data_IF_686393969946
#
_entry.id   IF_686393969946
#
_cell.length_a   1.000
_cell.length_b   1.000
_cell.length_c   1.000
_cell.angle_alpha   90.00
_cell.angle_beta   90.00
_cell.angle_gamma   90.00
#
_symmetry.space_group_name_H-M   'P 1'
#
loop_
_entity.id
_entity.type
_entity.pdbx_description
1 polymer ?
#
# COMPACT_ATOMS: atom_id res chain seq x y z
N UNK A 1 -78.78 -80.82 78.10
CA UNK A 1 -79.06 -79.81 76.96
C UNK A 1 -80.29 -79.86 76.08
N UNK A 2 -81.69 -79.16 76.39
CA UNK A 2 -82.73 -78.98 75.68
C UNK A 2 -82.51 -79.15 74.09
N UNK A 3 -83.04 -80.14 73.90
CA UNK A 3 -83.00 -80.71 72.29
C UNK A 3 -83.17 -79.24 71.33
N UNK A 4 -84.29 -78.76 72.02
CA UNK A 4 -84.65 -77.67 71.25
C UNK A 4 -83.70 -76.19 71.17
N UNK A 5 -83.21 -76.29 72.24
CA UNK A 5 -82.25 -75.18 71.93
C UNK A 5 -80.74 -75.43 71.27
N UNK A 6 -80.76 -76.89 70.87
CA UNK A 6 -79.34 -77.47 69.95
C UNK A 6 -79.99 -77.52 69.14
N UNK A 7 -81.35 -77.18 68.17
CA UNK A 7 -81.64 -77.12 67.25
C UNK A 7 -82.34 -75.69 66.50
N UNK A 8 -82.24 -74.67 67.58
CA UNK A 8 -82.09 -73.48 67.23
C UNK A 8 -80.74 -72.96 67.02
N UNK A 9 -79.88 -73.31 68.07
CA UNK A 9 -78.49 -72.79 67.63
C UNK A 9 -77.89 -73.58 66.25
N UNK A 10 -78.14 -74.54 65.54
CA UNK A 10 -78.12 -75.43 64.51
C UNK A 10 -78.41 -74.08 63.24
N UNK A 11 -79.87 -74.05 63.79
CA UNK A 11 -80.43 -73.16 62.42
C UNK A 11 -79.59 -71.96 62.44
N UNK A 12 -79.44 -71.06 63.42
CA UNK A 12 -78.71 -69.71 63.24
C UNK A 12 -77.36 -69.92 62.68
N UNK A 13 -76.50 -70.82 63.13
CA UNK A 13 -75.31 -71.71 62.74
C UNK A 13 -75.49 -71.37 60.72
N UNK A 14 -76.39 -72.18 60.90
CA UNK A 14 -76.66 -72.57 59.14
C UNK A 14 -76.93 -70.99 58.84
N UNK A 15 -77.99 -70.17 59.16
CA UNK A 15 -78.26 -69.00 58.72
C UNK A 15 -76.93 -67.89 58.47
N UNK A 16 -76.17 -68.02 59.34
CA UNK A 16 -75.02 -67.11 59.50
C UNK A 16 -74.14 -67.65 58.23
N UNK A 17 -74.16 -68.94 58.27
CA UNK A 17 -73.15 -69.76 56.87
C UNK A 17 -73.65 -69.25 55.85
N UNK A 18 -75.25 -69.31 55.48
CA UNK A 18 -76.13 -68.41 54.05
C UNK A 18 -75.76 -67.39 53.71
N UNK A 19 -75.26 -66.64 55.05
CA UNK A 19 -75.58 -64.67 54.75
C UNK A 19 -73.57 -64.78 54.56
N UNK A 20 -73.09 -65.66 54.88
CA UNK A 20 -71.94 -65.90 55.13
C UNK A 20 -70.77 -65.92 53.45
N UNK A 21 -72.20 -66.77 52.82
CA UNK A 21 -71.90 -67.70 51.60
C UNK A 21 -72.25 -66.22 50.46
N UNK A 22 -73.47 -65.73 50.83
CA UNK A 22 -74.06 -64.43 49.86
C UNK A 22 -73.18 -63.68 50.10
N UNK A 23 -72.99 -63.29 50.86
CA UNK A 23 -71.52 -62.02 50.71
C UNK A 23 -70.47 -63.00 50.24
N UNK A 24 -69.35 -63.85 50.63
CA UNK A 24 -68.27 -63.76 49.38
C UNK A 24 -68.67 -64.06 47.92
N UNK A 25 -70.22 -64.47 47.99
CA UNK A 25 -70.95 -64.21 46.16
C UNK A 25 -70.70 -63.23 45.65
N UNK A 26 -71.30 -62.40 46.06
CA UNK A 26 -71.38 -60.88 45.47
C UNK A 26 -70.24 -60.14 45.40
N UNK A 27 -68.95 -60.37 46.38
CA UNK A 27 -67.97 -60.01 45.99
C UNK A 27 -67.06 -60.68 45.52
N UNK A 28 -66.67 -61.68 44.91
CA UNK A 28 -66.33 -62.66 44.21
C UNK A 28 -66.48 -62.40 42.65
N UNK A 29 -68.02 -62.02 42.61
CA UNK A 29 -68.84 -61.88 41.29
C UNK A 29 -68.28 -60.10 40.40
N UNK A 30 -67.83 -59.60 41.77
CA UNK A 30 -67.45 -57.88 41.75
C UNK A 30 -65.83 -58.16 41.17
N UNK A 31 -65.20 -59.34 41.49
CA UNK A 31 -63.89 -59.39 41.42
C UNK A 31 -63.49 -60.34 39.86
N UNK A 32 -64.46 -61.33 39.42
CA UNK A 32 -64.25 -62.17 38.48
C UNK A 32 -64.95 -60.90 37.46
N UNK A 33 -65.52 -60.05 36.96
CA UNK A 33 -66.42 -59.34 36.36
C UNK A 33 -67.38 -59.94 35.65
N UNK A 34 -68.36 -59.67 34.75
CA UNK A 34 -69.49 -60.71 34.30
C UNK A 34 -69.38 -61.83 33.68
N UNK A 35 -68.18 -62.05 33.07
CA UNK A 35 -67.91 -62.99 32.21
C UNK A 35 -67.91 -64.47 32.84
N UNK A 36 -67.31 -64.56 34.12
CA UNK A 36 -67.80 -66.21 34.56
C UNK A 36 -68.92 -66.22 35.55
N UNK A 37 -70.04 -66.30 35.33
CA UNK A 37 -71.37 -66.88 35.86
C UNK A 37 -71.33 -68.49 35.95
N UNK A 38 -70.14 -68.61 36.98
CA UNK A 38 -70.96 -70.52 37.27
C UNK A 38 -72.33 -70.09 37.76
N UNK A 39 -73.33 -71.04 36.69
CA UNK A 39 -74.73 -71.29 36.70
C UNK A 39 -75.25 -72.03 37.87
N UNK A 40 -75.55 -71.37 39.11
CA UNK A 40 -76.07 -71.62 40.30
C UNK A 40 -77.33 -72.64 40.81
N UNK A 41 -78.15 -72.85 39.33
CA UNK A 41 -79.44 -73.15 39.46
C UNK A 41 -79.69 -74.62 38.99
N UNK A 42 -78.66 -75.78 38.80
CA UNK A 42 -78.46 -76.67 38.39
C UNK A 42 -77.86 -77.55 39.82
N UNK A 43 -77.45 -76.62 40.87
CA UNK A 43 -76.40 -76.83 41.84
C UNK A 43 -77.30 -77.40 43.19
N UNK A 44 -78.39 -76.67 43.43
CA UNK A 44 -79.03 -76.28 44.56
C UNK A 44 -80.20 -77.60 45.28
N UNK A 45 -80.46 -78.00 43.17
CA UNK A 45 -81.09 -79.47 43.15
C UNK A 45 -80.46 -80.85 43.75
N UNK A 46 -79.49 -80.80 43.16
CA UNK A 46 -78.54 -82.37 43.49
C UNK A 46 -77.95 -82.25 44.88
N UNK A 47 -77.78 -80.83 46.11
CA UNK A 47 -77.29 -80.49 46.77
C UNK A 47 -78.49 -81.02 47.92
N UNK A 48 -79.86 -80.92 47.77
CA UNK A 48 -80.75 -81.13 48.78
C UNK A 48 -80.95 -82.77 48.19
N UNK A 49 -80.61 -83.24 47.28
CA UNK A 49 -80.88 -85.03 47.43
C UNK A 49 -79.82 -85.66 47.83
N UNK A 50 -78.12 -85.00 47.45
CA UNK A 50 -77.38 -85.71 48.30
C UNK A 50 -77.65 -85.46 50.21
N UNK A 51 -78.33 -84.31 50.29
CA UNK A 51 -78.22 -84.26 51.88
C UNK A 51 -79.72 -85.03 52.21
N UNK A 52 -80.55 -85.33 51.75
CA UNK A 52 -81.11 -86.19 52.67
C UNK A 52 -81.16 -87.77 52.30
N UNK A 53 -80.38 -87.89 51.27
CA UNK A 53 -80.02 -89.61 51.11
C UNK A 53 -78.75 -89.79 52.55
N UNK A 54 -78.52 -89.01 53.17
CA UNK A 54 -77.46 -89.09 53.75
C UNK A 54 -77.78 -89.11 55.12
N UNK A 55 -79.38 -88.64 55.68
CA UNK A 55 -80.62 -88.60 56.71
C UNK A 55 -80.38 -90.53 57.37
N UNK A 56 -80.27 -90.57 58.57
CA UNK A 56 -80.73 -92.27 58.71
C UNK A 56 -82.15 -92.55 58.74
N UNK A 57 -82.23 -94.02 58.07
CA UNK A 57 -83.55 -94.50 58.20
C UNK A 57 -83.63 -94.67 59.27
N UNK A 58 -85.23 -94.58 60.31
CA UNK A 58 -85.23 -94.69 61.07
C UNK A 58 -85.02 -93.30 62.83
N UNK A 59 -84.09 -92.17 62.07
CA UNK A 59 -84.31 -91.52 62.58
C UNK A 59 -85.64 -90.44 63.53
N UNK A 60 -85.21 -90.29 64.63
CA UNK A 60 -87.07 -89.06 64.94
C UNK A 60 -86.69 -87.83 63.43
N UNK A 61 -87.59 -87.29 63.41
CA UNK A 61 -88.11 -86.18 62.84
C UNK A 61 -86.92 -84.87 63.46
N UNK A 62 -86.78 -84.57 64.54
CA UNK A 62 -85.91 -83.72 64.97
C UNK A 62 -84.53 -84.13 64.90
N UNK A 63 -84.35 -85.18 65.26
CA UNK A 63 -83.15 -85.72 64.96
C UNK A 63 -82.75 -85.57 63.72
N UNK A 64 -83.39 -85.56 62.20
CA UNK A 64 -83.08 -86.05 60.80
C UNK A 64 -82.96 -84.14 60.84
N UNK A 65 -84.16 -83.37 61.13
CA UNK A 65 -83.79 -82.25 60.78
C UNK A 65 -82.15 -80.86 61.55
N UNK A 66 -81.95 -81.85 63.09
CA UNK A 66 -80.71 -81.62 63.25
C UNK A 66 -79.42 -82.10 61.97
N UNK A 67 -79.66 -83.13 61.59
CA UNK A 67 -78.69 -83.64 61.23
C UNK A 67 -78.49 -83.22 59.65
N UNK A 68 -79.57 -82.41 59.00
CA UNK A 68 -80.15 -81.48 58.41
C UNK A 68 -79.62 -79.92 57.75
N UNK A 69 -79.59 -79.71 59.07
CA UNK A 69 -78.87 -78.65 59.22
C UNK A 69 -77.35 -78.55 59.14
N UNK A 70 -76.52 -79.42 60.17
CA UNK A 70 -75.24 -79.80 59.55
C UNK A 70 -74.55 -79.92 58.63
N UNK A 71 -75.26 -80.89 57.58
CA UNK A 71 -75.03 -81.40 56.54
C UNK A 71 -74.98 -80.18 55.26
N UNK A 72 -76.25 -79.33 55.54
CA UNK A 72 -76.43 -77.90 54.81
C UNK A 72 -75.54 -76.76 54.96
N UNK A 73 -74.82 -76.69 56.22
CA UNK A 73 -73.88 -75.55 57.22
C UNK A 73 -72.43 -76.20 56.37
N UNK A 74 -72.19 -77.46 56.80
CA UNK A 74 -70.88 -78.08 55.69
C UNK A 74 -70.58 -78.05 54.80
N UNK A 75 -71.65 -77.76 53.55
CA UNK A 75 -72.02 -77.90 51.84
C UNK A 75 -71.81 -76.70 51.76
N UNK A 76 -72.26 -75.84 52.59
CA UNK A 76 -72.90 -74.12 52.15
C UNK A 76 -70.82 -73.79 52.59
N UNK A 77 -70.76 -74.29 53.38
CA UNK A 77 -68.98 -73.67 53.73
C UNK A 77 -68.18 -74.11 52.72
N UNK A 78 -68.27 -75.66 52.01
CA UNK A 78 -67.53 -75.84 50.99
C UNK A 78 -67.30 -75.14 49.57
N UNK A 79 -68.68 -74.79 49.09
CA UNK A 79 -69.30 -73.93 48.33
C UNK A 79 -68.44 -72.64 48.39
N UNK A 80 -68.58 -72.25 49.67
CA UNK A 80 -67.61 -70.76 49.81
C UNK A 80 -66.75 -70.61 49.59
N UNK A 81 -65.68 -72.01 50.17
CA UNK A 81 -64.40 -72.19 50.09
C UNK A 81 -63.74 -72.29 48.78
N UNK A 82 -64.69 -73.44 47.88
CA UNK A 82 -64.20 -73.31 46.28
C UNK A 82 -64.72 -72.43 45.69
N UNK A 83 -65.63 -71.19 45.85
CA UNK A 83 -65.15 -70.24 45.31
C UNK A 83 -64.34 -69.35 45.40
N UNK A 84 -63.84 -69.31 46.53
CA UNK A 84 -62.83 -68.39 47.09
C UNK A 84 -62.14 -69.00 46.53
N UNK A 85 -60.96 -70.13 46.36
CA UNK A 85 -59.72 -70.73 46.03
C UNK A 85 -59.87 -70.88 44.66
N UNK A 86 -61.01 -70.42 43.76
CA UNK A 86 -60.94 -70.53 42.12
C UNK A 86 -60.66 -69.05 42.12
N UNK A 87 -61.20 -68.16 42.60
CA UNK A 87 -61.08 -66.55 42.44
C UNK A 87 -59.59 -66.48 42.60
N UNK A 88 -58.90 -66.92 43.83
CA UNK A 88 -57.76 -66.47 43.89
C UNK A 88 -56.82 -66.98 43.33
N UNK A 89 -57.05 -68.52 42.65
CA UNK A 89 -56.29 -69.14 41.50
C UNK A 89 -56.05 -68.45 39.98
N UNK A 90 -57.38 -67.96 39.97
CA UNK A 90 -58.02 -67.31 38.63
C UNK A 90 -56.87 -65.43 38.58
N UNK A 91 -57.11 -64.92 40.02
CA UNK A 91 -56.38 -63.32 40.35
C UNK A 91 -55.14 -64.09 40.37
N UNK A 92 -54.17 -65.18 40.13
CA UNK A 92 -53.16 -65.56 40.37
C UNK A 92 -52.16 -65.39 39.18
N UNK A 93 -53.35 -66.15 38.12
CA UNK A 93 -53.00 -66.48 37.22
C UNK A 93 -52.83 -64.86 36.28
N UNK A 94 -53.90 -64.24 36.36
CA UNK A 94 -54.19 -62.96 35.66
C UNK A 94 -52.57 -62.11 36.35
N UNK A 95 -52.40 -62.28 37.62
CA UNK A 95 -51.17 -61.59 37.95
C UNK A 95 -50.02 -61.75 37.05
N UNK A 96 -49.70 -63.16 36.98
CA UNK A 96 -48.58 -63.14 36.17
C UNK A 96 -48.48 -63.53 34.76
N UNK A 97 -49.57 -63.37 34.09
CA UNK A 97 -49.86 -62.72 33.03
C UNK A 97 -49.58 -60.94 32.93
N UNK A 98 -49.72 -60.23 33.48
CA UNK A 98 -49.56 -59.09 33.80
C UNK A 98 -48.21 -58.58 33.88
N UNK A 99 -47.66 -59.51 34.73
CA UNK A 99 -46.54 -59.38 35.10
C UNK A 99 -45.06 -59.63 34.19
N UNK A 100 -45.92 -60.97 33.54
CA UNK A 100 -45.02 -60.86 31.86
C UNK A 100 -45.27 -59.72 30.54
N UNK A 101 -46.36 -59.36 30.64
CA UNK A 101 -46.57 -58.13 29.41
C UNK A 101 -46.05 -56.90 29.99
N UNK A 102 -46.13 -56.79 31.29
CA UNK A 102 -44.84 -55.82 31.83
C UNK A 102 -43.51 -55.85 31.57
N UNK A 103 -43.20 -56.78 31.92
CA UNK A 103 -41.28 -57.28 31.69
C UNK A 103 -41.01 -57.08 29.99
N UNK A 104 -42.62 -57.87 28.88
CA UNK A 104 -42.32 -57.02 27.76
C UNK A 104 -42.48 -55.81 27.15
N UNK A 105 -42.97 -55.28 28.16
CA UNK A 105 -43.68 -53.67 27.77
C UNK A 105 -41.97 -52.81 27.99
N UNK A 106 -41.75 -53.17 28.81
CA UNK A 106 -40.47 -52.74 29.25
C UNK A 106 -39.04 -53.03 28.17
N UNK A 107 -38.66 -54.32 27.71
CA UNK A 107 -37.60 -54.70 26.94
C UNK A 107 -37.92 -54.04 25.30
N UNK A 108 -39.61 -53.96 24.89
CA UNK A 108 -40.16 -53.20 23.71
C UNK A 108 -39.65 -51.63 24.24
N UNK A 109 -39.78 -50.73 25.20
CA UNK A 109 -39.23 -49.83 25.74
C UNK A 109 -38.06 -49.43 25.63
N UNK A 110 -37.42 -50.12 25.88
CA UNK A 110 -35.86 -49.90 26.04
C UNK A 110 -35.18 -50.59 23.83
N UNK A 111 -35.82 -51.28 23.72
CA UNK A 111 -35.41 -51.11 22.45
C UNK A 111 -36.02 -49.39 21.62
N UNK A 112 -37.26 -49.05 21.80
CA UNK A 112 -37.28 -47.94 21.31
C UNK A 112 -36.68 -46.79 21.68
N UNK A 113 -36.19 -46.81 22.76
CA UNK A 113 -35.24 -45.86 23.26
C UNK A 113 -33.91 -46.04 22.67
N UNK A 114 -33.45 -47.37 22.53
CA UNK A 114 -32.19 -47.16 21.62
C UNK A 114 -32.24 -46.87 20.07
N UNK A 115 -33.58 -47.17 19.76
CA UNK A 115 -33.61 -46.23 18.12
C UNK A 115 -33.79 -45.43 18.21
N UNK A 116 -34.44 -44.38 19.12
CA UNK A 116 -34.64 -43.03 19.59
C UNK A 116 -33.39 -42.07 19.64
N UNK A 117 -32.41 -42.98 20.34
CA UNK A 117 -31.10 -42.32 20.60
C UNK A 117 -30.36 -42.41 19.29
N UNK A 118 -30.39 -43.53 18.29
CA UNK A 118 -29.53 -43.67 17.25
C UNK A 118 -29.85 -42.53 16.19
N UNK A 119 -31.63 -42.16 16.31
CA UNK A 119 -31.96 -41.82 15.06
C UNK A 119 -31.70 -39.87 15.63
N UNK A 120 -31.73 -39.36 17.02
CA UNK A 120 -31.26 -38.36 17.72
C UNK A 120 -29.75 -38.03 16.76
N UNK A 121 -28.47 -39.37 17.05
CA UNK A 121 -27.55 -38.79 16.61
C UNK A 121 -27.32 -38.51 15.02
N UNK A 122 -28.46 -39.28 13.97
CA UNK A 122 -28.24 -38.99 13.10
C UNK A 122 -29.18 -37.75 12.74
N UNK A 123 -29.60 -37.22 13.19
CA UNK A 123 -30.41 -36.49 12.93
C UNK A 123 -29.12 -35.24 13.23
N UNK A 124 -28.20 -35.05 14.60
CA UNK A 124 -27.15 -34.36 14.53
C UNK A 124 -26.37 -34.32 13.69
N UNK A 125 -26.10 -35.59 12.97
CA UNK A 125 -25.14 -35.72 11.61
C UNK A 125 -25.26 -35.04 10.51
N UNK A 126 -26.90 -35.48 10.20
CA UNK A 126 -27.33 -34.34 9.13
C UNK A 126 -27.12 -33.03 9.16
N UNK A 127 -27.53 -32.69 10.69
CA UNK A 127 -27.48 -30.93 11.03
C UNK A 127 -25.81 -30.38 10.59
N UNK A 128 -25.11 -30.85 11.37
CA UNK A 128 -23.44 -30.81 10.73
C UNK A 128 -23.58 -30.35 9.69
N UNK A 129 -23.72 -31.86 8.76
CA UNK A 129 -23.52 -31.81 7.38
C UNK A 129 -23.89 -30.32 6.72
N UNK A 130 -25.08 -30.17 6.93
CA UNK A 130 -26.32 -29.44 6.36
C UNK A 130 -25.68 -27.63 6.81
N UNK A 131 -24.74 -27.75 7.96
CA UNK A 131 -24.33 -26.04 8.32
C UNK A 131 -22.54 -26.55 7.77
N UNK A 132 -22.20 -27.55 7.56
CA UNK A 132 -20.82 -27.13 6.53
C UNK A 132 -20.92 -27.20 5.08
N UNK A 133 -22.33 -27.40 4.45
CA UNK A 133 -22.60 -27.14 3.43
C UNK A 133 -22.69 -25.73 2.72
N UNK A 134 -23.41 -25.05 3.88
CA UNK A 134 -23.71 -23.79 3.92
C UNK A 134 -22.68 -23.02 3.81
N UNK A 135 -21.76 -23.53 5.08
CA UNK A 135 -20.52 -22.62 5.12
C UNK A 135 -19.45 -22.64 3.85
N UNK A 136 -19.27 -23.73 3.07
CA UNK A 136 -18.48 -23.98 2.00
C UNK A 136 -19.25 -23.01 0.59
N UNK A 137 -20.68 -22.96 0.88
CA UNK A 137 -21.14 -22.26 -0.45
C UNK A 137 -20.99 -20.84 0.23
N UNK A 138 -20.91 -20.61 1.32
CA UNK A 138 -20.78 -18.77 1.67
C UNK A 138 -19.09 -18.51 1.06
N UNK A 139 -18.26 -19.44 1.62
CA UNK A 139 -16.76 -19.21 0.99
C UNK A 139 -16.51 -19.67 -0.31
N UNK A 140 -17.40 -20.54 -1.24
CA UNK A 140 -17.33 -20.16 -2.60
C UNK A 140 -17.56 -18.57 -2.99
N UNK A 141 -18.73 -18.35 -2.47
CA UNK A 141 -19.41 -16.83 -2.64
C UNK A 141 -18.84 -15.58 -2.68
N UNK A 142 -17.97 -15.91 -1.57
CA UNK A 142 -16.86 -14.96 -1.10
C UNK A 142 -15.55 -14.64 -2.09
N UNK A 143 -15.03 -16.13 -2.35
CA UNK A 143 -14.08 -16.40 -3.49
C UNK A 143 -14.54 -16.06 -4.85
N UNK A 144 -15.23 -16.21 -4.90
CA UNK A 144 -16.12 -15.94 -6.49
C UNK A 144 -16.18 -13.94 -6.54
N UNK A 145 -16.56 -13.40 -5.44
CA UNK A 145 -16.95 -11.96 -5.42
C UNK A 145 -15.37 -11.41 -5.20
N UNK A 146 -14.54 -12.40 -4.83
CA UNK A 146 -12.81 -11.14 -4.44
C UNK A 146 -12.05 -11.58 -6.46
N UNK A 147 -12.26 -13.16 -6.84
CA UNK A 147 -12.22 -13.25 -7.93
C UNK A 147 -13.21 -12.28 -9.22
N UNK A 148 -13.95 -11.79 -8.81
CA UNK A 148 -14.70 -10.91 -9.70
C UNK A 148 -14.02 -9.45 -9.91
N UNK A 149 -13.53 -9.07 -8.52
CA UNK A 149 -13.24 -7.83 -8.11
C UNK A 149 -11.80 -7.94 -8.63
N UNK A 150 -10.81 -8.75 -8.83
CA UNK A 150 -9.66 -9.01 -9.23
C UNK A 150 -9.59 -8.97 -10.67
N UNK A 151 -10.51 -10.30 -11.30
CA UNK A 151 -10.76 -9.74 -13.31
C UNK A 151 -11.52 -8.19 -13.21
N UNK A 152 -12.00 -7.53 -12.35
CA UNK A 152 -12.34 -6.39 -12.96
C UNK A 152 -11.19 -5.25 -12.92
N UNK A 153 -10.88 -5.26 -11.98
CA UNK A 153 -9.61 -4.69 -12.12
C UNK A 153 -8.00 -4.79 -13.23
N UNK A 154 -7.97 -5.91 -13.62
CA UNK A 154 -7.19 -6.31 -14.59
C UNK A 154 -7.82 -5.96 -16.00
N UNK A 155 -9.19 -5.25 -16.22
CA UNK A 155 -9.90 -5.31 -16.86
C UNK A 155 -9.23 -3.82 -17.05
N UNK A 156 -9.63 -3.16 -15.94
CA UNK A 156 -9.65 -2.16 -16.13
C UNK A 156 -7.98 -1.42 -16.02
N UNK A 157 -7.02 -2.30 -16.02
CA UNK A 157 -5.41 -1.93 -15.96
C UNK A 157 -5.39 -2.18 -17.65
N UNK A 158 -5.52 -3.63 -18.06
CA UNK A 158 -5.96 -3.79 -20.00
C UNK A 158 -6.20 -2.37 -20.95
N UNK A 159 -7.15 -2.18 -19.69
CA UNK A 159 -7.74 -0.99 -21.29
C UNK A 159 -6.91 0.38 -20.58
N UNK A 160 -6.63 0.54 -19.30
CA UNK A 160 -5.42 1.54 -19.11
C UNK A 160 -4.00 1.73 -19.78
N UNK A 161 -3.87 0.33 -19.80
CA UNK A 161 -2.82 0.26 -20.63
C UNK A 161 -2.84 0.38 -22.15
N UNK A 162 -3.68 -0.32 -22.91
CA UNK A 162 -4.12 0.14 -24.04
C UNK A 162 -4.15 1.26 -24.84
N UNK A 163 -4.67 1.77 -23.74
CA UNK A 163 -4.91 3.68 -24.15
C UNK A 163 -3.95 4.25 -23.89
N UNK A 164 -2.98 4.41 -23.29
CA UNK A 164 -1.56 4.53 -23.48
C UNK A 164 -0.87 4.22 -24.45
N UNK A 165 -0.91 2.74 -24.89
CA UNK A 165 -0.07 2.40 -25.90
C UNK A 165 -0.52 2.96 -27.07
N UNK A 166 -1.74 3.31 -27.15
CA UNK A 166 -2.33 3.96 -28.51
C UNK A 166 -1.93 5.49 -28.55
N UNK A 167 -2.06 6.25 -27.39
CA UNK A 167 -1.36 7.43 -27.42
C UNK A 167 0.14 7.32 -27.34
N UNK A 168 0.95 6.68 -27.05
CA UNK A 168 2.78 6.11 -27.71
C UNK A 168 2.99 6.52 -28.81
N UNK A 169 1.94 5.03 -29.07
CA UNK A 169 1.91 4.89 -30.94
C UNK A 169 1.74 6.18 -31.96
N UNK A 170 0.90 7.21 -31.29
CA UNK A 170 0.26 8.53 -31.90
C UNK A 170 2.01 9.17 -31.81
N UNK A 171 2.00 9.50 -30.92
CA UNK A 171 3.32 10.00 -30.46
C UNK A 171 4.53 10.06 -31.64
N UNK A 172 4.81 8.70 -31.53
CA UNK A 172 5.75 7.86 -32.31
C UNK A 172 5.88 8.07 -33.73
N UNK A 173 4.18 8.24 -34.00
CA UNK A 173 3.96 8.38 -35.87
C UNK A 173 4.77 9.74 -36.14
N UNK A 174 4.20 11.17 -34.71
CA UNK A 174 4.07 12.13 -35.17
C UNK A 174 5.46 12.54 -35.44
N UNK A 175 6.48 11.86 -34.40
CA UNK A 175 7.89 11.93 -34.33
C UNK A 175 8.44 11.68 -35.49
N UNK A 176 8.42 10.38 -36.09
CA UNK A 176 8.53 9.91 -37.01
C UNK A 176 8.71 10.74 -38.64
N UNK A 177 7.40 11.22 -38.30
CA UNK A 177 6.99 12.15 -39.84
C UNK A 177 7.58 13.59 -39.61
N UNK A 178 7.91 14.11 -38.37
CA UNK A 178 8.89 15.33 -38.39
C UNK A 178 10.10 14.58 -38.65
N UNK A 179 10.84 13.48 -38.77
CA UNK A 179 11.96 13.22 -38.72
C UNK A 179 11.94 12.96 -40.28
N UNK A 180 11.23 12.06 -40.74
CA UNK A 180 10.97 12.14 -42.36
C UNK A 180 11.11 13.66 -43.34
N UNK A 181 10.49 14.60 -42.72
CA UNK A 181 10.54 15.97 -42.99
C UNK A 181 12.05 16.42 -42.95
N UNK A 182 12.78 16.46 -41.35
CA UNK A 182 13.53 17.21 -41.39
C UNK A 182 14.93 16.33 -42.56
N UNK A 183 14.93 15.00 -42.36
CA UNK A 183 15.80 14.58 -43.36
C UNK A 183 15.54 14.77 -45.00
N UNK A 184 14.26 15.06 -45.34
CA UNK A 184 14.02 15.55 -46.54
C UNK A 184 14.53 16.75 -46.96
N UNK A 185 14.58 17.59 -45.83
CA UNK A 185 14.96 19.52 -45.90
C UNK A 185 16.53 19.49 -45.82
N UNK A 186 17.06 18.17 -44.80
CA UNK A 186 18.80 18.32 -45.06
C UNK A 186 18.89 17.61 -46.44
N UNK A 187 18.53 17.00 -47.13
CA UNK A 187 18.93 16.36 -48.36
C UNK A 187 18.74 17.43 -49.19
N UNK A 188 17.67 18.10 -49.49
CA UNK A 188 17.50 19.53 -50.36
C UNK A 188 18.66 20.22 -50.03
N UNK A 189 18.95 20.81 -48.75
CA UNK A 189 19.45 21.59 -48.34
C UNK A 189 21.40 21.46 -49.00
N UNK A 190 21.52 19.99 -48.75
CA UNK A 190 22.50 19.09 -49.14
C UNK A 190 22.56 19.43 -50.86
N UNK A 191 22.01 19.67 -51.34
CA UNK A 191 21.61 19.32 -53.15
C UNK A 191 21.96 20.88 -53.64
N UNK A 192 21.21 21.33 -52.36
CA UNK A 192 21.29 23.40 -52.95
C UNK A 192 22.53 23.46 -52.84
N UNK A 193 23.71 22.99 -51.22
CA UNK A 193 24.90 23.34 -51.71
C UNK A 193 25.42 22.39 -52.83
N UNK A 194 25.65 21.97 -53.04
CA UNK A 194 26.26 21.09 -54.18
C UNK A 194 26.20 22.17 -55.50
N UNK A 195 24.72 22.34 -55.58
CA UNK A 195 24.54 23.08 -56.69
C UNK A 195 25.24 24.14 -57.00
N UNK A 196 24.93 25.02 -55.46
CA UNK A 196 25.76 26.20 -55.46
C UNK A 196 27.39 25.67 -55.58
N UNK A 197 28.40 24.76 -54.84
CA UNK A 197 29.37 24.86 -55.44
C UNK A 197 29.92 24.38 -56.33
N UNK A 198 29.10 24.33 -57.56
CA UNK A 198 29.50 24.08 -58.88
C UNK A 198 28.70 25.35 -59.86
N UNK A 199 28.21 26.63 -59.46
CA UNK A 199 28.10 28.08 -60.18
C UNK A 199 29.07 28.17 -59.77
N UNK A 200 29.67 28.44 -61.50
CA UNK A 200 30.96 29.01 -61.72
C UNK A 200 30.78 30.94 -62.13
N UNK A 201 29.88 30.77 -61.69
CA UNK A 201 29.48 32.77 -61.27
C UNK A 201 29.86 33.36 -59.55
N UNK A 202 29.49 32.16 -58.70
CA UNK A 202 30.27 32.92 -57.05
C UNK A 202 31.44 32.52 -57.50
N UNK A 203 32.58 31.75 -57.93
CA UNK A 203 33.82 31.48 -57.95
C UNK A 203 34.27 32.39 -58.76
N UNK A 204 33.84 33.48 -59.85
CA UNK A 204 34.40 33.93 -60.81
C UNK A 204 33.69 35.54 -59.87
N UNK A 205 32.89 35.95 -58.99
CA UNK A 205 32.57 36.89 -58.70
C UNK A 205 33.90 37.06 -57.05
N UNK A 206 34.15 35.93 -56.22
CA UNK A 206 34.87 35.50 -55.52
C UNK A 206 36.43 35.99 -55.73
N UNK A 207 37.04 35.64 -56.91
CA UNK A 207 38.45 35.78 -57.77
C UNK A 207 38.17 37.67 -57.78
N UNK A 208 36.83 38.11 -58.74
CA UNK A 208 36.95 39.21 -58.94
C UNK A 208 37.48 40.59 -57.80
N UNK A 209 36.30 39.78 -57.18
CA UNK A 209 36.81 41.48 -55.52
C UNK A 209 38.29 40.88 -55.07
N UNK A 210 38.63 39.57 -55.23
CA UNK A 210 39.75 39.49 -54.70
C UNK A 210 40.87 39.93 -55.40
N UNK A 211 40.99 40.16 -56.75
CA UNK A 211 41.40 40.98 -57.93
C UNK A 211 41.44 42.57 -57.80
N UNK A 212 40.16 42.78 -57.16
CA UNK A 212 39.72 44.48 -57.01
C UNK A 212 40.58 44.86 -55.68
N UNK A 213 40.45 44.30 -54.61
CA UNK A 213 41.65 44.67 -53.57
C UNK A 213 42.93 44.35 -53.72
N UNK A 214 43.68 43.47 -54.73
CA UNK A 214 44.87 43.55 -54.98
C UNK A 214 45.22 44.79 -55.75
N UNK A 215 44.41 45.33 -56.38
CA UNK A 215 45.07 46.64 -57.60
C UNK A 215 44.41 48.04 -56.56
N UNK A 216 43.91 47.58 -55.54
CA UNK A 216 43.58 49.15 -54.92
C UNK A 216 45.10 49.10 -54.03
N UNK A 217 45.19 48.30 -53.65
CA UNK A 217 46.86 48.00 -52.64
C UNK A 217 48.08 48.68 -53.28
N UNK A 218 47.95 47.80 -54.40
CA UNK A 218 49.00 48.45 -56.05
C UNK A 218 48.85 50.20 -55.85
N UNK A 219 47.99 50.81 -56.32
CA UNK A 219 47.48 51.78 -56.55
C UNK A 219 48.39 53.10 -55.49
N UNK A 220 48.04 52.42 -54.12
CA UNK A 220 48.13 52.98 -52.72
C UNK A 220 49.48 53.01 -52.92
N UNK A 221 50.39 51.98 -53.18
CA UNK A 221 51.93 51.84 -53.08
C UNK A 221 52.91 52.72 -53.87
N UNK A 222 51.80 52.84 -55.45
CA UNK A 222 52.84 53.88 -56.26
C UNK A 222 52.18 55.21 -55.91
N UNK A 223 51.12 55.48 -55.45
CA UNK A 223 51.15 57.00 -54.88
C UNK A 223 51.56 57.49 -54.28
N UNK A 224 52.23 56.38 -52.88
CA UNK A 224 53.14 56.44 -51.63
C UNK A 224 54.60 57.18 -52.24
N UNK A 225 54.79 56.05 -53.21
CA UNK A 225 56.94 56.36 -54.26
C UNK A 225 56.54 57.68 -55.12
N UNK A 226 55.24 57.80 -55.60
CA UNK A 226 55.62 59.11 -56.35
C UNK A 226 55.65 60.54 -55.48
N UNK A 227 55.05 60.46 -54.44
CA UNK A 227 55.39 61.28 -53.34
C UNK A 227 56.11 61.42 -52.66
N UNK A 228 57.07 60.30 -52.38
CA UNK A 228 58.20 60.32 -52.14
C UNK A 228 59.14 60.97 -52.88
N UNK A 229 58.87 61.05 -53.81
CA UNK A 229 60.13 60.98 -55.19
C UNK A 229 59.43 62.55 -55.03
N UNK A 230 58.88 63.45 -55.28
CA UNK A 230 57.93 64.88 -55.18
C UNK A 230 58.77 65.98 -54.08
N UNK A 231 58.61 64.45 -52.85
CA UNK A 231 59.36 65.15 -51.50
C UNK A 231 61.12 65.50 -51.68
N UNK A 232 61.83 64.09 -52.33
CA UNK A 232 63.00 64.27 -52.74
C UNK A 232 63.65 65.38 -53.59
N UNK A 233 62.64 65.75 -55.02
CA UNK A 233 63.01 66.32 -55.98
C UNK A 233 63.01 68.24 -55.22
N UNK A 234 62.05 68.44 -54.28
CA UNK A 234 62.31 69.30 -53.65
C UNK A 234 63.03 70.14 -52.74
N UNK A 235 63.68 69.08 -51.68
CA UNK A 235 64.62 69.20 -51.31
C UNK A 235 66.15 69.60 -52.18
N UNK A 236 66.12 68.72 -53.62
CA UNK A 236 67.13 69.53 -54.36
C UNK A 236 67.42 70.07 -55.00
N UNK A 237 65.86 71.26 -55.19
CA UNK A 237 65.78 72.24 -55.51
C UNK A 237 66.06 73.67 -54.78
N UNK A 238 65.96 73.49 -53.10
CA UNK A 238 66.22 74.36 -51.92
C UNK A 238 67.94 74.57 -51.96
N UNK A 239 68.46 73.08 -52.04
CA UNK A 239 69.77 73.38 -51.95
C UNK A 239 70.37 73.58 -52.88
N UNK A 240 70.16 74.06 -54.30
CA UNK A 240 70.97 74.10 -55.23
C UNK A 240 70.75 75.97 -55.52
N UNK A 241 69.41 76.13 -54.67
CA UNK A 241 68.80 77.75 -54.65
C UNK A 241 69.61 78.48 -53.52
N UNK A 242 70.11 78.03 -52.40
CA UNK A 242 71.35 78.37 -51.67
C UNK A 242 72.35 78.15 -51.93
N UNK A 243 72.94 77.74 -53.08
CA UNK A 243 74.15 77.42 -53.92
C UNK A 243 74.29 78.90 -54.58
N UNK A 244 73.34 79.23 -55.62
CA UNK A 244 73.39 79.66 -56.57
C UNK A 244 73.12 81.34 -56.29
N UNK A 245 72.61 81.44 -54.96
CA UNK A 245 72.30 83.29 -54.52
C UNK A 245 73.44 83.74 -53.74
N UNK A 246 74.21 82.88 -53.63
CA UNK A 246 75.52 83.33 -52.76
C UNK A 246 76.85 83.97 -53.01
N UNK A 247 76.65 83.99 -54.67
CA UNK A 247 77.63 84.68 -55.73
C UNK A 247 77.65 86.03 -55.90
N UNK A 248 76.18 86.74 -55.94
CA UNK A 248 76.20 87.98 -56.52
C UNK A 248 74.98 88.92 -56.00
N UNK A 249 75.23 89.16 -54.44
CA UNK A 249 74.80 90.67 -54.44
C UNK A 249 75.88 91.07 -52.93
N UNK A 250 76.11 92.37 -53.40
CA UNK A 250 77.41 93.24 -52.66
C UNK A 250 76.37 93.75 -50.99
N UNK A 251 75.08 93.89 -50.65
CA UNK A 251 74.44 94.58 -49.88
C UNK A 251 74.66 93.53 -48.54
N UNK A 252 74.50 92.64 -48.54
CA UNK A 252 74.80 91.48 -47.47
C UNK A 252 75.76 91.37 -47.18
N UNK A 253 77.20 91.39 -47.30
CA UNK A 253 78.85 91.90 -46.82
C UNK A 253 78.24 92.86 -45.99
N UNK A 254 77.83 94.11 -46.16
CA UNK A 254 77.37 95.06 -45.63
C UNK A 254 76.60 94.94 -44.59
N UNK A 255 75.66 94.33 -44.58
CA UNK A 255 74.77 93.59 -43.62
C UNK A 255 75.26 92.70 -42.37
N UNK A 256 76.15 91.80 -42.62
CA UNK A 256 76.91 91.17 -42.16
C UNK A 256 78.02 91.70 -41.41
N UNK A 257 78.70 92.39 -41.73
CA UNK A 257 79.75 93.52 -41.13
C UNK A 257 78.95 94.09 -40.40
N UNK A 258 77.76 94.63 -40.51
CA UNK A 258 76.60 95.76 -39.24
C UNK A 258 76.51 94.38 -38.18
N UNK A 259 75.78 93.38 -38.34
CA UNK A 259 75.87 92.24 -37.59
C UNK A 259 76.83 92.19 -36.42
N UNK A 260 78.02 91.62 -37.04
CA UNK A 260 79.32 91.06 -36.45
C UNK A 260 79.36 92.64 -35.45
N UNK A 261 79.33 93.84 -35.85
CA UNK A 261 79.44 95.07 -35.22
C UNK A 261 78.68 94.96 -34.10
N UNK A 262 77.52 94.66 -34.02
CA UNK A 262 76.53 94.81 -32.98
C UNK A 262 76.69 93.85 -32.08
N UNK A 263 77.29 92.49 -32.64
CA UNK A 263 77.88 91.66 -31.44
C UNK A 263 78.76 91.74 -30.81
N UNK A 264 80.02 92.73 -31.41
CA UNK A 264 81.07 93.30 -30.70
C UNK A 264 80.84 93.64 -29.66
N UNK A 265 80.22 94.54 -29.93
CA UNK A 265 79.35 95.68 -29.29
C UNK A 265 78.62 95.17 -28.14
N UNK A 266 77.98 94.27 -28.36
CA UNK A 266 77.02 93.37 -27.07
C UNK A 266 78.11 92.74 -26.82
N UNK A 267 79.00 91.66 -26.88
CA UNK A 267 80.18 91.02 -26.39
C UNK A 267 81.09 92.02 -25.47
N UNK A 268 81.39 93.14 -25.63
CA UNK A 268 82.48 94.00 -24.70
C UNK A 268 80.91 94.67 -23.90
N UNK A 269 79.37 94.92 -24.05
CA UNK A 269 78.66 95.08 -22.98
C UNK A 269 78.46 94.14 -22.43
N UNK A 270 78.79 92.58 -22.63
CA UNK A 270 78.46 91.67 -21.33
C UNK A 270 79.43 91.28 -20.92
N UNK A 271 81.23 91.85 -21.22
CA UNK A 271 82.09 91.47 -20.79
C UNK A 271 82.39 92.60 -19.52
N UNK A 272 81.69 93.63 -20.02
CA UNK A 272 81.75 94.75 -18.80
C UNK A 272 81.04 94.75 -17.95
N UNK A 273 79.70 94.22 -17.70
CA UNK A 273 78.42 93.71 -17.36
C UNK A 273 79.44 92.67 -15.95
N UNK A 274 79.81 91.58 -16.69
CA UNK A 274 80.35 90.89 -16.19
C UNK A 274 81.33 91.24 -15.29
N UNK A 275 82.41 91.75 -15.81
CA UNK A 275 83.10 92.94 -14.67
C UNK A 275 82.64 93.33 -13.57
N UNK A 276 82.00 94.35 -13.91
CA UNK A 276 80.78 95.06 -12.65
C UNK A 276 80.03 93.80 -12.19
N UNK A 277 79.23 92.96 -12.55
CA UNK A 277 78.94 91.68 -11.69
C UNK A 277 80.19 91.18 -10.58
N UNK A 278 81.47 90.75 -11.08
CA UNK A 278 82.16 90.42 -10.28
C UNK A 278 82.68 91.05 -9.33
N UNK A 279 83.03 92.63 -9.25
CA UNK A 279 83.08 93.45 -8.22
C UNK A 279 82.31 93.30 -6.97
N UNK A 280 80.93 93.48 -7.81
CA UNK A 280 79.86 93.48 -6.62
C UNK A 280 79.89 91.98 -6.03
N UNK A 281 80.27 91.17 -6.46
CA UNK A 281 80.27 89.37 -5.87
C UNK A 281 81.79 89.62 -4.95
N UNK A 282 82.84 90.18 -5.21
CA UNK A 282 83.69 90.55 -4.90
C UNK A 282 83.68 91.29 -3.45
N UNK A 283 82.80 92.71 -3.46
CA UNK A 283 81.99 93.28 -2.58
C UNK A 283 81.18 92.66 -1.50
N UNK A 284 80.06 91.47 -1.76
CA UNK A 284 79.27 90.83 -1.42
C UNK A 284 79.96 89.76 -0.25
N UNK A 285 80.85 88.84 -1.03
CA UNK A 285 81.82 88.43 -0.46
C UNK A 285 83.39 88.79 0.99
N UNK A 286 83.32 89.79 1.20
CA UNK A 286 83.78 90.57 2.21
C UNK A 286 83.35 90.86 2.96
N UNK A 287 81.76 91.39 2.62
CA UNK A 287 80.58 91.33 3.36
C UNK A 287 80.60 90.52 4.18
N UNK A 288 80.22 89.38 3.41
CA UNK A 288 79.58 87.79 3.94
C UNK A 288 81.23 87.23 4.48
N UNK A 289 81.90 87.48 4.21
CA UNK A 289 83.07 86.22 5.43
C UNK A 289 83.24 87.34 6.53
N UNK A 290 83.23 88.32 6.78
CA UNK A 290 83.13 89.51 7.49
C UNK A 290 81.65 88.36 8.49
N UNK A 291 81.13 87.64 8.01
CA UNK A 291 79.66 87.83 8.56
C UNK A 291 79.77 85.90 9.14
N UNK A 292 80.64 85.42 8.64
CA UNK A 292 80.38 83.49 8.69
C UNK A 292 81.88 82.98 8.95
N UNK A 293 82.58 83.30 10.49
CA UNK A 293 83.10 82.42 10.98
C UNK A 293 81.90 81.37 11.86
N UNK A 294 81.10 80.59 11.24
CA UNK A 294 81.16 79.45 12.34
C UNK A 294 80.46 78.32 11.21
N UNK A 295 81.54 76.73 11.54
CA UNK A 295 80.35 75.56 11.53
C UNK A 295 79.98 75.07 9.98
N UNK A 296 81.96 73.93 9.62
CA UNK A 296 81.56 72.64 9.79
C UNK A 296 80.89 72.11 9.21
N UNK A 297 81.64 70.96 7.69
CA UNK A 297 81.73 70.17 7.59
C UNK A 297 80.30 68.87 6.88
N UNK A 298 81.10 68.24 5.49
CA UNK A 298 81.29 66.80 5.63
C UNK A 298 79.83 66.30 4.55
N UNK A 299 80.86 65.56 3.00
CA UNK A 299 80.50 64.79 3.03
C UNK A 299 79.47 64.13 1.69
N UNK A 300 79.62 63.52 0.47
CA UNK A 300 78.98 62.36 0.22
C UNK A 300 77.98 62.59 -1.21
N UNK A 301 77.60 61.76 -2.13
CA UNK A 301 78.38 60.28 -2.81
C UNK A 301 76.96 60.20 -3.99
N UNK A 302 77.32 59.35 -5.09
CA UNK A 302 76.77 58.66 -5.88
C UNK A 302 76.12 59.26 -6.77
N UNK A 303 76.46 58.58 -8.62
CA UNK A 303 77.20 57.13 -8.82
C UNK A 303 75.99 56.19 -9.39
N UNK A 304 75.45 55.81 -10.50
CA UNK A 304 75.13 54.50 -10.99
C UNK A 304 74.18 55.20 -12.06
N UNK A 305 73.98 54.64 -13.52
CA UNK A 305 73.76 53.32 -14.39
C UNK A 305 72.40 52.92 -14.15
N UNK A 306 72.15 52.16 -15.56
CA UNK A 306 71.97 52.23 -16.74
C UNK A 306 71.26 51.03 -17.24
N UNK A 307 70.60 50.75 -18.81
CA UNK A 307 70.43 49.81 -19.24
C UNK A 307 68.57 49.06 -19.04
N UNK A 308 68.17 49.41 -20.28
CA UNK A 308 67.12 48.25 -21.12
C UNK A 308 66.51 46.95 -20.73
N UNK A 309 65.35 46.94 -21.36
CA UNK A 309 65.03 45.41 -21.99
C UNK A 309 63.76 44.47 -21.39
N UNK A 310 62.66 44.25 -22.36
CA UNK A 310 61.84 42.91 -22.20
C UNK A 310 61.10 42.77 -21.83
N UNK A 311 59.92 42.38 -22.07
CA UNK A 311 59.44 40.95 -22.44
C UNK A 311 58.58 40.61 -21.14
N UNK A 312 57.21 40.00 -21.94
CA UNK A 312 56.27 38.69 -21.19
C UNK A 312 56.34 38.42 -19.80
N UNK A 313 55.22 37.84 -19.28
CA UNK A 313 54.02 36.51 -19.95
C UNK A 313 53.46 36.40 -18.68
N UNK A 314 52.33 35.55 -19.45
CA UNK A 314 51.71 34.59 -17.66
C UNK A 314 51.02 35.19 -16.69
N UNK A 315 49.62 34.82 -16.31
CA UNK A 315 49.05 33.50 -16.43
C UNK A 315 49.25 33.92 -14.52
N UNK A 316 47.83 33.28 -13.88
CA UNK A 316 47.24 31.77 -14.05
C UNK A 316 45.87 31.95 -12.75
N UNK A 317 45.03 31.49 -13.00
CA UNK A 317 44.72 30.81 -11.71
C UNK A 317 43.47 31.35 -10.63
N UNK A 318 42.49 30.89 -10.29
CA UNK A 318 42.04 29.15 -10.36
C UNK A 318 40.51 29.50 -9.98
N UNK A 319 39.25 29.33 -10.59
CA UNK A 319 38.62 27.71 -10.33
C UNK A 319 38.12 27.92 -8.82
N UNK A 320 37.99 28.66 -7.80
CA UNK A 320 37.59 27.90 -6.19
C UNK A 320 36.62 28.73 -6.15
N UNK A 321 35.71 29.94 -6.23
CA UNK A 321 35.02 30.50 -5.55
C UNK A 321 33.37 30.94 -6.19
N UNK A 322 33.27 30.12 -6.99
CA UNK A 322 32.05 30.41 -7.99
C UNK A 322 30.84 29.04 -7.96
N UNK A 323 30.91 28.29 -7.50
CA UNK A 323 30.42 26.82 -7.50
C UNK A 323 29.33 26.42 -5.58
N UNK A 324 29.68 27.49 -4.57
CA UNK A 324 29.30 27.00 -3.70
C UNK A 324 28.51 28.45 -2.51
N UNK A 325 28.40 28.99 -3.37
CA UNK A 325 27.15 30.23 -2.75
C UNK A 325 25.81 30.24 -3.38
N UNK A 326 24.91 29.13 -3.84
CA UNK A 326 24.25 29.64 -4.36
C UNK A 326 23.05 28.50 -3.70
N UNK A 327 23.31 27.97 -2.96
CA UNK A 327 22.52 26.96 -1.53
C UNK A 327 22.18 27.22 -0.22
N UNK A 328 22.21 28.66 0.12
CA UNK A 328 21.61 29.64 1.21
C UNK A 328 20.71 30.98 0.45
N UNK A 329 19.96 31.27 0.14
CA UNK A 329 19.11 31.56 0.33
C UNK A 329 17.55 31.68 -0.11
#
# INVERSE_FOLDING_TARGET
MDTRYFGELLAEVYRKNCDIHSCISEHVSKIRGQKHHLDPSNDYKVEKEEVEALLPKGASELTRQQIRYLLQTRLTADKSMRLLLSTFSSLREELLHMTEDMMRLESEKEGLERDLSFKSDQALQYDSLLEAVRDNNRQLQLSLKETSSTQRSLESQLMSTKSSDSSRDFRLKEMEGRMRAMEKENEMLRQKLAGQASSSTLHVKTEELSRQYKDQLSAMRDEKDQEIQRLRSQVTRIQTEITTTSERSSSDKSLQLKISELLAMLELRQTTISKQEEEIRRMRMEMTSMTSNSSNSSSSRNLVTKTTTTQSSSGSGSVRDLMEQRLRM
#
